data_IF_336237390789
#
_entry.id   IF_336237390789
#
_cell.length_a   1.000
_cell.length_b   1.000
_cell.length_c   1.000
_cell.angle_alpha   90.00
_cell.angle_beta   90.00
_cell.angle_gamma   90.00
#
_symmetry.space_group_name_H-M   'P 1'
#
loop_
_entity.id
_entity.type
_entity.pdbx_description
1 polymer ?
#
# COMPACT_ATOMS: atom_id res chain seq x y z
N UNK A 1 -36.44 -36.94 17.43
CA UNK A 1 -35.75 -36.64 16.29
C UNK A 1 -34.25 -36.07 16.90
N UNK A 2 -33.76 -36.33 17.67
CA UNK A 2 -32.38 -36.26 18.60
C UNK A 2 -31.01 -37.37 18.66
N UNK A 3 -31.36 -38.21 18.00
CA UNK A 3 -30.74 -39.58 18.00
C UNK A 3 -29.85 -39.88 16.95
N UNK A 4 -30.02 -39.28 15.51
CA UNK A 4 -29.49 -39.55 13.88
C UNK A 4 -28.35 -38.92 14.00
N UNK A 5 -28.50 -37.46 14.66
CA UNK A 5 -27.21 -36.49 14.47
C UNK A 5 -26.11 -37.01 14.77
N UNK A 6 -25.74 -37.61 15.80
CA UNK A 6 -24.33 -38.30 17.09
C UNK A 6 -23.93 -39.49 16.25
N UNK A 7 -24.63 -40.04 15.50
CA UNK A 7 -23.91 -41.36 14.48
C UNK A 7 -22.95 -40.64 13.29
N UNK A 8 -23.58 -39.97 12.55
CA UNK A 8 -22.51 -39.35 11.49
C UNK A 8 -21.62 -38.45 11.96
N UNK A 9 -21.69 -37.91 13.18
CA UNK A 9 -20.01 -37.35 13.63
C UNK A 9 -19.05 -37.94 13.92
N UNK A 10 -19.39 -39.54 14.80
CA UNK A 10 -18.79 -40.63 15.11
C UNK A 10 -17.72 -41.25 13.91
N UNK A 11 -18.67 -41.39 12.88
CA UNK A 11 -18.20 -42.36 11.74
C UNK A 11 -16.95 -41.19 11.07
N UNK A 12 -17.32 -39.85 11.01
CA UNK A 12 -16.61 -38.88 10.13
C UNK A 12 -15.20 -39.23 11.14
N UNK A 13 -15.04 -38.94 12.43
CA UNK A 13 -13.69 -39.27 13.29
C UNK A 13 -13.11 -40.53 13.18
N UNK A 14 -13.67 -41.42 12.99
CA UNK A 14 -12.70 -42.27 12.96
C UNK A 14 -12.89 -43.01 11.38
N UNK A 15 -12.61 -42.39 10.50
CA UNK A 15 -12.42 -42.38 9.35
C UNK A 15 -11.21 -41.19 9.07
N UNK A 16 -11.20 -40.58 9.77
CA UNK A 16 -9.53 -39.39 9.71
C UNK A 16 -9.03 -40.22 10.05
N UNK A 17 -8.80 -40.97 11.68
CA UNK A 17 -8.11 -41.74 12.28
C UNK A 17 -7.28 -42.72 11.58
N UNK A 18 -8.03 -43.36 10.64
CA UNK A 18 -7.96 -44.68 10.35
C UNK A 18 -7.02 -44.05 8.87
N UNK A 19 -6.95 -43.05 8.08
CA UNK A 19 -6.40 -42.61 7.20
C UNK A 19 -5.41 -42.50 7.39
N UNK A 20 -4.81 -41.11 8.24
CA UNK A 20 -4.08 -40.92 8.63
C UNK A 20 -2.88 -42.13 9.28
N UNK A 21 -3.63 -42.88 10.15
CA UNK A 21 -3.15 -44.41 10.50
C UNK A 21 -2.32 -45.27 9.56
N UNK A 22 -3.16 -45.30 8.19
CA UNK A 22 -2.53 -46.19 7.28
C UNK A 22 -1.60 -44.98 6.01
N UNK A 23 -1.26 -43.71 5.71
CA UNK A 23 -0.24 -43.15 5.72
C UNK A 23 0.57 -43.17 6.76
N UNK A 24 0.75 -43.35 7.82
CA UNK A 24 1.77 -43.68 8.84
C UNK A 24 2.53 -44.74 8.50
N UNK A 25 1.83 -45.61 8.36
CA UNK A 25 2.07 -46.90 8.32
C UNK A 25 2.64 -47.45 6.69
N UNK A 26 2.62 -46.52 5.95
CA UNK A 26 3.28 -46.48 4.48
C UNK A 26 4.63 -45.81 4.72
N UNK A 27 4.34 -44.42 5.75
CA UNK A 27 6.19 -44.50 5.73
C UNK A 27 7.19 -45.10 6.30
N UNK A 28 6.10 -45.86 7.39
CA UNK A 28 7.38 -46.92 8.34
C UNK A 28 7.92 -48.32 7.77
N UNK A 29 7.29 -48.55 6.17
CA UNK A 29 7.52 -49.55 5.11
C UNK A 29 8.42 -49.48 4.35
N UNK A 30 9.30 -47.93 4.25
CA UNK A 30 10.36 -47.17 3.28
C UNK A 30 11.63 -47.87 3.67
N UNK A 31 11.90 -48.74 3.17
CA UNK A 31 13.78 -49.02 3.59
C UNK A 31 14.91 -47.86 3.63
N UNK A 32 14.21 -46.63 2.92
CA UNK A 32 15.05 -45.50 3.06
C UNK A 32 14.72 -44.69 4.01
N UNK A 33 13.98 -44.71 4.75
CA UNK A 33 13.68 -43.64 5.99
C UNK A 33 14.56 -43.95 7.30
N UNK A 34 15.27 -45.44 7.64
CA UNK A 34 16.21 -45.73 8.55
C UNK A 34 17.39 -44.51 8.26
N UNK A 35 18.29 -44.53 6.89
CA UNK A 35 19.37 -44.14 6.83
C UNK A 35 19.21 -42.27 6.78
N UNK A 36 17.80 -42.15 6.45
CA UNK A 36 17.66 -40.34 6.95
C UNK A 36 17.66 -40.26 8.24
N UNK A 37 16.74 -40.92 8.67
CA UNK A 37 16.43 -40.92 10.21
C UNK A 37 17.28 -40.40 11.20
N UNK A 38 18.63 -41.29 10.80
CA UNK A 38 20.30 -41.05 11.45
C UNK A 38 20.89 -39.82 10.91
N UNK A 39 20.85 -39.82 9.51
CA UNK A 39 21.66 -38.28 9.24
C UNK A 39 20.62 -37.22 10.02
N UNK A 40 19.73 -36.94 9.45
CA UNK A 40 18.82 -36.20 10.62
C UNK A 40 18.77 -35.69 12.07
N UNK A 41 19.14 -37.10 12.78
CA UNK A 41 19.26 -37.01 14.41
C UNK A 41 20.88 -36.67 14.75
N UNK A 42 21.78 -37.23 13.14
CA UNK A 42 23.09 -36.77 13.69
C UNK A 42 23.25 -35.06 13.56
N UNK A 43 22.75 -34.88 12.42
CA UNK A 43 22.53 -33.01 12.09
C UNK A 43 22.02 -31.96 13.29
N UNK A 44 20.83 -32.63 14.19
CA UNK A 44 20.75 -32.09 14.54
C UNK A 44 21.44 -31.79 16.02
N UNK A 45 22.17 -32.88 16.76
CA UNK A 45 23.15 -33.07 17.47
C UNK A 45 24.29 -32.01 17.44
N UNK A 46 24.56 -32.23 15.94
CA UNK A 46 26.03 -31.26 15.87
C UNK A 46 25.30 -29.94 15.77
N UNK A 47 23.69 -29.44 15.37
CA UNK A 47 23.54 -27.97 15.62
C UNK A 47 23.31 -26.78 16.76
N UNK A 48 24.79 -26.72 17.19
CA UNK A 48 24.65 -25.57 18.35
C UNK A 48 23.84 -24.91 16.94
N UNK A 49 22.53 -24.17 18.03
CA UNK A 49 21.68 -23.15 17.20
C UNK A 49 22.60 -21.56 17.43
N UNK A 50 23.17 -20.88 16.27
CA UNK A 50 23.77 -19.75 16.51
C UNK A 50 23.32 -18.68 17.29
N UNK A 51 24.65 -18.55 18.09
CA UNK A 51 24.11 -17.47 19.24
C UNK A 51 23.32 -16.32 18.46
N UNK A 52 22.17 -16.25 18.93
CA UNK A 52 21.37 -14.78 18.54
C UNK A 52 22.17 -13.66 19.25
N UNK A 53 23.10 -13.67 18.11
CA UNK A 53 23.84 -12.29 18.69
C UNK A 53 23.09 -11.50 18.40
N UNK A 54 22.08 -10.75 19.12
CA UNK A 54 21.04 -9.26 19.36
C UNK A 54 21.91 -8.14 19.25
N UNK A 55 21.52 -8.07 17.65
CA UNK A 55 22.14 -6.76 17.26
C UNK A 55 21.26 -5.80 18.00
N UNK A 56 22.27 -4.96 18.46
CA UNK A 56 21.65 -3.79 18.94
C UNK A 56 19.99 -3.26 18.26
N UNK A 57 19.18 -3.61 18.83
CA UNK A 57 17.69 -3.02 18.23
C UNK A 57 18.10 -1.26 17.59
N UNK A 58 18.79 -1.67 16.23
CA UNK A 58 19.00 -0.27 15.68
C UNK A 58 17.40 0.44 15.63
N UNK A 59 17.31 1.48 16.79
CA UNK A 59 15.86 2.46 16.86
C UNK A 59 14.87 2.10 15.24
N UNK A 60 13.98 1.91 15.21
CA UNK A 60 13.20 2.01 14.09
C UNK A 60 13.32 3.12 13.78
N UNK A 61 14.35 3.42 12.81
CA UNK A 61 14.56 4.50 11.72
C UNK A 61 13.01 4.87 11.40
N UNK A 62 12.67 6.05 12.01
CA UNK A 62 11.22 6.85 11.12
C UNK A 62 11.54 7.00 9.92
N UNK A 63 11.01 5.68 8.95
CA UNK A 63 11.06 5.59 7.40
C UNK A 63 10.14 6.97 7.05
N UNK A 64 9.31 7.18 7.51
CA UNK A 64 8.48 8.25 7.17
C UNK A 64 9.42 9.60 6.80
N UNK A 65 10.22 10.14 8.05
CA UNK A 65 11.22 10.85 7.99
C UNK A 65 12.07 11.49 6.39
N UNK A 66 12.25 10.02 5.89
CA UNK A 66 13.22 10.04 4.28
C UNK A 66 11.95 10.31 3.22
N UNK A 67 11.05 10.23 3.18
CA UNK A 67 9.98 10.58 2.62
C UNK A 67 9.78 11.61 1.42
N UNK A 68 9.92 11.41 0.36
CA UNK A 68 10.12 12.91 -0.58
C UNK A 68 9.43 13.58 -0.11
N UNK A 69 9.54 14.87 -0.35
CA UNK A 69 8.50 15.87 -0.17
C UNK A 69 8.75 16.94 -1.15
N UNK A 70 7.68 17.48 -1.42
CA UNK A 70 7.35 18.42 -2.48
C UNK A 70 6.50 19.31 -1.51
N UNK A 71 6.80 20.93 -2.50
CA UNK A 71 6.48 22.17 -2.08
C UNK A 71 5.61 22.99 -3.26
N UNK A 72 4.83 23.55 -2.81
CA UNK A 72 3.89 24.49 -3.51
C UNK A 72 4.50 24.60 -4.74
N UNK A 73 3.64 24.92 -5.77
CA UNK A 73 4.65 25.21 -6.95
C UNK A 73 5.66 24.13 -7.43
N UNK A 74 6.26 23.25 -7.19
CA UNK A 74 7.10 22.48 -7.51
C UNK A 74 6.67 21.99 -9.41
N UNK A 75 5.62 21.73 -9.42
CA UNK A 75 5.27 21.09 -10.94
C UNK A 75 4.14 22.38 -11.29
N UNK A 76 4.55 23.79 -11.00
CA UNK A 76 3.89 25.11 -12.14
C UNK A 76 2.66 25.44 -11.49
N UNK A 77 1.86 24.49 -10.74
CA UNK A 77 0.32 24.34 -10.19
C UNK A 77 0.08 25.06 -8.51
N UNK A 78 -0.67 25.53 -8.36
CA UNK A 78 -0.63 26.01 -7.13
C UNK A 78 -1.43 24.83 -6.20
N UNK A 79 -0.77 24.38 -5.48
CA UNK A 79 -1.77 23.29 -4.32
C UNK A 79 -2.09 23.22 -2.50
N UNK A 80 -1.59 24.65 -2.67
CA UNK A 80 -1.94 25.23 -1.51
C UNK A 80 -0.40 24.94 -0.23
N UNK A 81 -0.33 26.15 1.08
CA UNK A 81 0.43 26.07 1.54
C UNK A 81 1.63 24.52 1.78
N UNK A 82 0.76 23.68 2.90
CA UNK A 82 1.30 22.53 3.50
C UNK A 82 1.86 22.16 2.26
N UNK A 83 3.40 20.81 2.15
CA UNK A 83 3.99 20.47 1.90
C UNK A 83 3.25 18.75 1.19
N UNK A 84 3.34 18.25 0.56
CA UNK A 84 2.76 17.23 -0.02
C UNK A 84 4.12 16.55 -0.09
N UNK A 85 3.65 14.65 -0.04
CA UNK A 85 4.37 13.55 -0.32
C UNK A 85 4.41 12.96 -0.90
N UNK A 86 5.33 13.19 -1.81
CA UNK A 86 5.51 12.81 -3.40
C UNK A 86 6.58 10.94 -3.46
N UNK A 87 6.67 10.15 -2.18
CA UNK A 87 7.25 9.34 -2.26
C UNK A 87 6.29 7.58 -2.28
N UNK A 88 6.82 7.10 -2.96
CA UNK A 88 6.23 5.94 -3.09
C UNK A 88 6.27 4.77 -2.55
N UNK A 89 7.03 5.06 -1.10
CA UNK A 89 6.95 3.90 -0.18
C UNK A 89 5.95 4.80 1.22
N UNK A 90 4.70 5.85 0.65
CA UNK A 90 3.93 6.32 1.26
C UNK A 90 2.55 5.53 0.89
N UNK A 91 2.78 4.66 -0.40
CA UNK A 91 1.54 4.08 -0.52
C UNK A 91 1.40 2.81 -0.53
N UNK A 92 0.11 2.28 -0.03
CA UNK A 92 -0.45 0.83 0.17
C UNK A 92 0.60 0.15 -0.87
N UNK A 93 1.01 -0.76 -0.31
CA UNK A 93 2.33 -1.77 -0.40
C UNK A 93 1.95 -2.67 -2.05
N UNK A 94 0.75 -2.74 -2.22
CA UNK A 94 -0.18 -3.47 -3.19
C UNK A 94 -0.13 -2.32 -4.60
N UNK A 95 -0.55 -1.64 -4.18
CA UNK A 95 -0.83 -0.06 -5.15
C UNK A 95 0.86 0.43 -5.47
N UNK A 96 1.56 0.78 -4.39
CA UNK A 96 2.83 0.92 -4.72
C UNK A 96 3.59 0.33 -5.91
N UNK A 97 3.03 -0.92 -5.92
CA UNK A 97 4.22 -2.32 -7.14
C UNK A 97 3.66 -1.65 -8.07
N UNK A 98 2.27 -1.20 -8.48
CA UNK A 98 1.21 -0.90 -9.86
C UNK A 98 2.16 0.46 -10.50
N UNK A 99 2.10 1.20 -9.38
CA UNK A 99 2.37 2.81 -9.61
C UNK A 99 4.26 2.41 -9.81
N UNK A 100 4.93 2.07 -9.31
CA UNK A 100 6.19 1.38 -9.73
C UNK A 100 6.30 0.30 -11.37
N UNK A 101 5.25 0.01 -11.49
CA UNK A 101 5.27 -0.32 -12.46
C UNK A 101 4.28 0.45 -14.28
N UNK A 102 3.33 1.14 -13.38
CA UNK A 102 3.20 2.39 -14.08
C UNK A 102 3.99 3.09 -14.63
N UNK A 103 5.19 3.72 -13.91
CA UNK A 103 6.48 4.40 -14.00
C UNK A 103 7.16 3.59 -14.68
N UNK A 104 7.82 2.56 -14.83
CA UNK A 104 8.85 1.80 -15.56
C UNK A 104 8.02 1.68 -16.98
N UNK A 105 7.06 1.35 -16.98
CA UNK A 105 6.18 1.11 -18.25
C UNK A 105 6.20 2.37 -19.05
N UNK A 106 6.08 3.56 -18.29
CA UNK A 106 6.24 4.86 -19.17
C UNK A 106 7.65 5.23 -19.78
N UNK A 107 8.21 5.29 -18.82
CA UNK A 107 9.80 5.39 -19.02
C UNK A 107 10.77 4.73 -20.56
N UNK A 108 9.90 3.32 -20.03
CA UNK A 108 9.96 2.08 -21.63
C UNK A 108 9.87 2.77 -22.83
N UNK A 109 8.77 3.60 -22.75
CA UNK A 109 8.16 4.27 -24.14
C UNK A 109 8.39 5.85 -24.52
N UNK A 110 9.47 6.11 -23.62
CA UNK A 110 9.70 7.26 -23.64
C UNK A 110 9.66 8.36 -23.18
N UNK A 111 8.62 8.38 -22.16
CA UNK A 111 7.32 9.20 -21.11
C UNK A 111 8.14 8.84 -19.47
N UNK A 112 8.37 10.35 -19.27
CA UNK A 112 8.79 10.59 -17.75
C UNK A 112 8.02 10.68 -17.13
N UNK A 113 7.40 10.24 -15.77
CA UNK A 113 6.43 10.43 -14.85
C UNK A 113 7.51 11.05 -13.56
N UNK A 114 6.85 12.16 -13.18
CA UNK A 114 7.00 12.53 -11.56
C UNK A 114 6.02 12.40 -10.64
N UNK A 115 6.10 12.31 -9.54
CA UNK A 115 5.05 12.15 -8.55
C UNK A 115 4.85 13.32 -7.81
N UNK A 116 3.35 13.91 -7.52
CA UNK A 116 3.04 15.03 -7.51
C UNK A 116 2.72 15.11 -5.93
N UNK A 117 2.08 13.84 -5.48
CA UNK A 117 1.32 13.31 -4.39
C UNK A 117 1.01 12.05 -4.38
N UNK A 118 1.34 11.96 -3.03
CA UNK A 118 1.54 10.29 -3.05
C UNK A 118 0.09 10.03 -1.67
N UNK A 119 0.60 9.79 -1.03
CA UNK A 119 -0.07 9.86 0.53
C UNK A 119 -0.51 11.34 0.81
N UNK A 120 -1.93 11.45 1.40
CA UNK A 120 -2.53 12.98 1.84
C UNK A 120 -3.09 13.20 3.38
N UNK A 121 -2.62 13.79 4.27
CA UNK A 121 -3.07 14.11 5.27
C UNK A 121 -4.62 14.64 5.29
N UNK A 122 -5.11 14.62 6.46
CA UNK A 122 -6.58 14.90 6.55
C UNK A 122 -6.33 16.32 6.69
N UNK A 123 -5.13 16.99 7.53
CA UNK A 123 -5.00 18.18 7.02
C UNK A 123 -4.74 19.21 5.95
N UNK A 124 -3.57 18.22 5.12
CA UNK A 124 -3.67 18.70 3.66
C UNK A 124 -4.86 18.77 2.59
N UNK A 125 -6.08 17.22 2.81
CA UNK A 125 -7.18 17.42 2.30
C UNK A 125 -8.12 19.08 2.83
N UNK A 126 -7.73 18.92 3.95
CA UNK A 126 -8.92 20.46 4.47
C UNK A 126 -8.44 21.40 4.07
N UNK A 127 -7.19 21.81 3.58
CA UNK A 127 -6.63 22.92 3.12
C UNK A 127 -7.23 22.88 1.61
N UNK A 128 -7.09 21.44 0.77
CA UNK A 128 -7.94 21.97 -0.78
C UNK A 128 -9.57 21.70 -0.48
N UNK A 129 -9.96 21.46 0.27
CA UNK A 129 -11.27 21.54 0.63
C UNK A 129 -11.47 22.89 0.77
N UNK A 130 -10.93 23.75 1.87
CA UNK A 130 -10.92 25.33 1.49
C UNK A 130 -10.66 26.40 0.60
N UNK A 131 -9.49 25.72 -0.61
CA UNK A 131 -9.35 26.32 -1.44
C UNK A 131 -11.01 25.85 -2.94
N UNK A 132 -11.43 25.58 -1.81
CA UNK A 132 -12.64 25.45 -3.06
C UNK A 132 -12.65 24.03 -4.34
N UNK A 133 -13.97 23.56 -4.92
CA UNK A 133 -14.73 22.78 -5.33
C UNK A 133 -13.67 22.45 -6.78
N UNK A 134 -12.66 23.41 -7.34
CA UNK A 134 -11.87 22.87 -7.77
C UNK A 134 -10.06 22.33 -7.53
N UNK A 135 -10.21 22.26 -6.40
CA UNK A 135 -9.24 21.23 -5.90
C UNK A 135 -9.47 19.65 -5.34
N UNK A 136 -10.82 19.83 -4.92
CA UNK A 136 -11.46 18.94 -4.20
C UNK A 136 -12.99 18.95 -3.59
N UNK A 137 -14.11 18.14 -3.76
CA UNK A 137 -15.37 18.11 -3.32
C UNK A 137 -15.00 16.92 -2.14
N UNK A 138 -14.50 16.32 -1.61
CA UNK A 138 -14.06 15.62 -0.40
C UNK A 138 -13.56 16.22 0.52
N UNK A 139 -13.90 16.10 1.58
CA UNK A 139 -13.30 16.25 2.83
C UNK A 139 -12.25 15.34 3.62
N UNK A 140 -12.23 15.71 5.00
CA UNK A 140 -10.92 14.72 5.95
C UNK A 140 -11.36 13.47 5.56
N UNK A 141 -10.82 12.36 5.78
CA UNK A 141 -11.30 10.83 5.74
C UNK A 141 -11.73 10.23 4.16
N UNK A 142 -11.94 11.19 3.42
CA UNK A 142 -12.99 10.52 2.28
C UNK A 142 -11.85 10.88 0.96
N UNK A 143 -11.18 11.40 0.99
CA UNK A 143 -9.98 10.44 0.03
C UNK A 143 -8.91 9.51 -0.16
N UNK A 144 -9.08 8.91 -1.14
CA UNK A 144 -8.46 7.19 -1.41
C UNK A 144 -6.71 8.13 -1.37
N UNK A 145 -5.94 9.06 -1.59
CA UNK A 145 -4.78 9.23 -0.96
C UNK A 145 -4.23 9.09 0.62
N UNK A 146 -5.75 9.53 1.42
CA UNK A 146 -5.83 9.45 2.80
C UNK A 146 -5.23 7.94 3.46
N UNK A 147 -5.80 6.95 2.37
CA UNK A 147 -5.34 5.28 2.32
C UNK A 147 -4.02 4.69 2.07
N UNK A 148 -2.86 5.61 1.18
CA UNK A 148 -2.59 5.19 0.27
C UNK A 148 -2.52 4.28 -1.16
N UNK A 149 -3.97 5.13 -1.52
CA UNK A 149 -4.66 3.89 -2.12
C UNK A 149 -4.57 4.81 -3.98
N UNK A 150 -4.58 6.44 -3.92
CA UNK A 150 -4.65 7.21 -4.81
C UNK A 150 -3.13 7.83 -4.81
N UNK A 151 -2.55 8.24 -6.30
CA UNK A 151 -1.58 8.80 -6.92
C UNK A 151 -1.47 10.36 -7.65
N UNK A 152 -0.86 11.04 -7.59
CA UNK A 152 -1.24 12.31 -8.62
C UNK A 152 -0.22 12.30 -8.92
N UNK A 153 0.17 12.14 -10.41
CA UNK A 153 1.14 11.99 -11.20
C UNK A 153 1.25 13.14 -12.49
N UNK A 154 2.80 13.29 -12.75
CA UNK A 154 2.64 14.01 -14.20
C UNK A 154 3.96 13.98 -15.28
N UNK A 155 3.38 13.94 -16.27
CA UNK A 155 4.58 13.52 -17.33
C UNK A 155 5.33 15.05 -17.79
N UNK A 156 6.62 14.40 -17.54
CA UNK A 156 7.85 15.60 -17.59
C UNK A 156 8.52 15.69 -19.15
N UNK A 157 8.57 16.81 -19.63
CA UNK A 157 9.57 16.84 -20.90
C UNK A 157 10.61 18.24 -20.58
N UNK A 158 11.89 17.80 -20.67
CA UNK A 158 12.85 18.68 -19.89
C UNK A 158 12.86 19.33 -18.97
N UNK A 159 12.72 18.81 -17.85
CA UNK A 159 11.99 18.92 -16.82
C UNK A 159 10.17 20.13 -16.59
N UNK A 160 9.75 20.15 -17.60
CA UNK A 160 8.72 21.16 -17.24
C UNK A 160 7.39 20.35 -17.05
N UNK A 161 6.72 20.35 -16.46
CA UNK A 161 5.85 19.25 -16.26
C UNK A 161 4.38 19.62 -17.27
N UNK A 162 4.01 18.51 -17.83
CA UNK A 162 2.72 19.00 -18.79
C UNK A 162 1.71 18.73 -19.14
N UNK A 163 0.82 19.58 -18.22
CA UNK A 163 -0.34 19.55 -17.43
C UNK A 163 -1.11 19.70 -18.47
N UNK A 164 -1.51 20.41 -19.86
CA UNK A 164 -2.44 20.54 -20.63
C UNK A 164 -2.20 19.68 -21.73
N UNK A 165 -0.96 18.44 -21.84
CA UNK A 165 -0.76 17.93 -23.07
C UNK A 165 -1.48 16.49 -23.26
N UNK A 166 -2.87 16.61 -23.79
CA UNK A 166 -4.30 16.03 -23.18
C UNK A 166 -3.33 14.69 -24.30
N UNK A 167 -2.59 14.80 -25.14
CA UNK A 167 -2.03 13.29 -25.92
C UNK A 167 -1.44 12.60 -25.27
N UNK A 168 -0.68 13.20 -24.67
CA UNK A 168 0.39 12.69 -23.73
C UNK A 168 -0.53 11.89 -22.06
N UNK A 169 -0.96 12.61 -21.72
CA UNK A 169 -2.21 11.97 -20.96
C UNK A 169 -2.60 10.73 -20.96
N UNK A 170 -3.27 10.55 -22.45
CA UNK A 170 -3.89 9.78 -22.89
C UNK A 170 -3.04 8.32 -23.15
N UNK A 171 -1.85 8.52 -23.27
CA UNK A 171 -0.89 7.25 -23.38
C UNK A 171 -0.59 6.58 -22.09
N UNK A 172 -0.77 7.68 -21.20
CA UNK A 172 -0.19 7.22 -19.50
C UNK A 172 -0.86 6.59 -19.14
N UNK A 173 -2.46 7.52 -19.64
CA UNK A 173 -4.00 6.93 -18.22
C UNK A 173 -4.12 5.41 -19.35
N UNK A 174 -4.19 4.95 -20.64
CA UNK A 174 -4.14 3.71 -21.22
C UNK A 174 -3.30 2.84 -20.80
N UNK A 175 -1.71 2.93 -20.07
CA UNK A 175 -0.92 2.30 -19.82
C UNK A 175 -1.62 1.98 -18.24
N UNK A 176 -2.22 2.89 -17.20
CA UNK A 176 -2.40 2.70 -16.33
C UNK A 176 -3.99 1.71 -16.24
N UNK A 177 -4.71 2.45 -17.21
CA UNK A 177 -5.63 0.89 -17.20
C UNK A 177 -5.39 -0.57 -17.64
N UNK A 178 -4.12 -0.34 -18.12
CA UNK A 178 -3.79 -2.01 -18.85
C UNK A 178 -2.85 -2.27 -17.44
N UNK A 179 -2.99 -1.81 -16.11
CA UNK A 179 -2.45 -2.32 -14.80
C UNK A 179 -3.28 -2.63 -13.95
N UNK A 180 -4.70 -2.59 -14.66
CA UNK A 180 -5.64 -2.08 -13.43
C UNK A 180 -6.01 -1.20 -12.54
N UNK A 181 -5.47 0.03 -12.78
CA UNK A 181 -5.59 1.39 -12.53
C UNK A 181 -7.08 1.92 -12.66
N UNK A 182 -7.48 2.74 -12.18
CA UNK A 182 -8.77 3.55 -12.27
C UNK A 182 -8.08 4.85 -12.58
N UNK A 183 -7.88 5.51 -13.66
CA UNK A 183 -7.49 6.98 -14.02
C UNK A 183 -8.30 7.97 -14.29
N UNK A 184 -8.18 9.19 -13.77
CA UNK A 184 -9.25 10.47 -13.32
C UNK A 184 -9.36 11.45 -14.41
N UNK A 185 -8.40 10.98 -15.68
CA UNK A 185 -8.36 11.40 -16.99
C UNK A 185 -10.00 10.67 -17.90
N UNK A 186 -10.58 9.75 -17.15
CA UNK A 186 -12.10 9.12 -17.48
C UNK A 186 -13.08 9.93 -17.03
N UNK A 187 -12.92 10.84 -16.49
CA UNK A 187 -13.82 11.67 -15.63
C UNK A 187 -14.14 12.79 -16.19
N UNK A 188 -16.05 13.13 -15.88
CA UNK A 188 -16.55 14.39 -16.50
C UNK A 188 -15.97 15.14 -15.59
N UNK A 189 -16.43 15.13 -14.34
CA UNK A 189 -16.22 16.06 -13.24
C UNK A 189 -15.82 15.63 -11.72
N UNK A 190 -14.51 16.06 -11.68
CA UNK A 190 -13.67 16.65 -11.87
C UNK A 190 -12.72 15.74 -13.00
N UNK A 191 -12.90 16.47 -14.09
CA UNK A 191 -11.54 15.70 -14.97
C UNK A 191 -10.37 16.04 -14.62
N UNK A 192 -9.49 14.69 -14.17
CA UNK A 192 -8.57 15.12 -13.40
C UNK A 192 -7.29 13.98 -14.31
N UNK A 193 -6.47 14.08 -15.34
CA UNK A 193 -5.80 12.89 -15.76
C UNK A 193 -4.51 13.08 -14.64
N UNK A 194 -3.93 13.66 -13.96
CA UNK A 194 -2.78 13.35 -12.67
C UNK A 194 -3.09 12.23 -11.77
N UNK A 195 -4.43 11.85 -11.59
CA UNK A 195 -5.00 10.85 -10.63
C UNK A 195 -4.99 9.11 -11.22
N UNK A 196 -4.22 8.32 -10.52
CA UNK A 196 -4.56 7.16 -10.51
C UNK A 196 -4.72 6.51 -9.18
N UNK A 197 -5.66 5.80 -9.25
CA UNK A 197 -6.42 4.80 -7.96
C UNK A 197 -6.57 3.82 -8.00
N UNK A 198 -6.64 2.48 -7.09
CA UNK A 198 -6.35 1.71 -6.70
C UNK A 198 -7.51 1.35 -5.28
N UNK A 199 -8.37 0.58 -5.42
CA UNK A 199 -9.39 0.63 -4.38
C UNK A 199 -9.86 -0.62 -3.91
N UNK A 200 -9.62 -2.09 -4.45
CA UNK A 200 -10.23 -3.20 -4.60
C UNK A 200 -11.54 -3.04 -4.85
N UNK A 201 -12.20 -2.11 -5.64
CA UNK A 201 -13.45 -2.13 -5.48
C UNK A 201 -14.44 -1.73 -4.28
N UNK A 202 -13.70 -0.70 -3.19
CA UNK A 202 -14.27 0.38 -2.10
C UNK A 202 -14.51 1.39 -2.48
N UNK A 203 -15.35 1.41 -2.00
CA UNK A 203 -15.73 3.78 -1.77
C UNK A 203 -15.29 4.25 -1.01
N UNK A 204 -15.20 5.48 -0.97
CA UNK A 204 -14.59 6.27 0.13
C UNK A 204 -15.29 6.12 1.20
N UNK A 205 -16.73 5.89 1.06
CA UNK A 205 -17.68 5.50 2.58
C UNK A 205 -16.83 4.08 3.03
N UNK A 206 -16.75 3.26 2.42
CA UNK A 206 -16.04 1.97 2.73
C UNK A 206 -14.57 2.19 3.28
N UNK A 207 -13.93 2.69 2.96
CA UNK A 207 -12.61 3.13 3.50
C UNK A 207 -12.46 3.83 4.81
N UNK A 208 -13.58 4.82 4.76
CA UNK A 208 -13.82 5.58 6.09
C UNK A 208 -14.26 4.92 7.32
N UNK A 209 -15.17 3.80 7.05
CA UNK A 209 -15.88 3.05 7.76
C UNK A 209 -14.75 1.91 8.35
N UNK A 210 -13.45 1.68 7.83
CA UNK A 210 -12.29 1.05 8.31
C UNK A 210 -12.40 -0.36 7.59
N UNK A 211 -13.06 -0.38 6.05
CA UNK A 211 -13.09 -1.67 5.23
C UNK A 211 -11.76 -1.33 4.79
N UNK A 212 -10.78 -2.67 4.77
CA UNK A 212 -9.35 -2.67 3.67
C UNK A 212 -9.61 -3.47 2.50
N UNK A 213 -8.78 -3.16 0.95
CA UNK A 213 -9.30 -3.54 -0.24
C UNK A 213 -8.39 -4.68 0.29
N UNK A 214 -9.23 -5.92 -0.39
CA UNK A 214 -8.72 -7.68 -0.50
C UNK A 214 -7.41 -7.33 -1.45
N UNK A 215 -6.25 -7.99 -1.09
CA UNK A 215 -5.14 -7.83 -2.09
C UNK A 215 -5.30 -9.49 -2.72
N UNK A 216 -4.57 -9.64 -4.34
CA UNK A 216 -4.95 -10.86 -4.83
C UNK A 216 -3.45 -12.04 -3.78
N UNK A 217 -4.28 -13.35 -3.38
CA UNK A 217 -2.87 -13.88 -3.09
C UNK A 217 -1.92 -13.97 -3.95
N UNK A 218 -0.85 -13.88 -2.99
CA UNK A 218 0.60 -14.19 -3.64
C UNK A 218 1.61 -13.98 -2.66
N UNK A 219 2.89 -14.94 -3.13
CA UNK A 219 3.89 -14.87 -1.92
C UNK A 219 4.70 -13.61 -1.94
N UNK A 220 4.36 -12.44 -2.60
CA UNK A 220 4.94 -11.45 -2.75
C UNK A 220 4.46 -10.58 -1.37
N UNK A 221 2.95 -10.67 -1.07
CA UNK A 221 2.33 -10.37 -0.61
C UNK A 221 1.96 -11.18 1.29
N UNK A 222 2.89 -11.87 1.38
CA UNK A 222 2.86 -12.50 2.74
C UNK A 222 2.43 -11.73 4.55
N UNK A 223 3.32 -10.83 4.19
CA UNK A 223 3.68 -9.96 5.15
C UNK A 223 2.60 -8.50 5.39
N UNK A 224 1.84 -8.00 4.09
CA UNK A 224 1.44 -7.58 3.86
C UNK A 224 0.34 -6.43 5.12
N UNK A 225 -0.45 -7.54 5.62
CA UNK A 225 -1.01 -6.47 7.33
C UNK A 225 -0.15 -6.15 8.09
N UNK A 226 1.13 -6.22 8.06
CA UNK A 226 2.10 -5.89 9.15
C UNK A 226 2.76 -4.59 8.22
N UNK A 227 3.72 -4.75 7.59
CA UNK A 227 3.54 -3.83 6.28
C UNK A 227 2.62 -2.52 6.24
N UNK A 228 1.09 -2.68 6.15
CA UNK A 228 0.19 -1.50 6.16
C UNK A 228 0.27 -0.91 7.60
N UNK A 229 0.14 -2.04 8.86
CA UNK A 229 0.27 -1.53 10.30
C UNK A 229 1.37 -0.43 10.72
N UNK A 230 2.56 -0.83 10.41
CA UNK A 230 3.50 0.03 10.14
C UNK A 230 3.41 1.49 9.64
N UNK A 231 2.80 1.58 8.05
CA UNK A 231 2.67 2.59 7.47
C UNK A 231 1.68 3.41 7.79
N UNK A 232 0.54 2.75 8.53
CA UNK A 232 -0.20 3.65 8.95
C UNK A 232 0.42 4.22 10.09
N UNK A 233 1.06 3.70 11.16
CA UNK A 233 2.05 4.48 12.32
C UNK A 233 2.88 5.79 11.28
N UNK A 234 3.42 5.55 10.60
CA UNK A 234 3.98 6.43 9.63
C UNK A 234 3.37 7.26 9.00
N UNK A 235 2.11 7.29 8.93
CA UNK A 235 1.26 8.17 8.88
C UNK A 235 0.25 8.98 9.68
N UNK A 236 0.04 8.42 10.16
CA UNK A 236 -0.07 9.28 11.44
C UNK A 236 0.93 10.26 11.86
N UNK A 237 2.48 9.61 12.75
CA UNK A 237 3.27 10.32 12.64
C UNK A 237 3.88 11.96 11.40
N UNK A 238 3.46 11.44 10.48
CA UNK A 238 3.01 12.28 9.63
C UNK A 238 1.87 13.60 9.52
N UNK A 239 0.86 13.16 9.89
CA UNK A 239 -0.04 14.07 9.84
C UNK A 239 -0.10 14.50 11.27
N UNK A 240 0.61 14.24 12.56
CA UNK A 240 1.28 15.14 13.51
C UNK A 240 2.02 16.46 13.49
N UNK A 241 2.75 16.06 12.68
CA UNK A 241 4.53 17.21 12.47
C UNK A 241 3.43 18.08 11.05
N UNK A 242 2.52 17.65 10.27
CA UNK A 242 2.20 18.39 9.51
C UNK A 242 0.76 19.28 9.93
N UNK A 243 0.31 18.89 11.18
CA UNK A 243 -0.82 19.85 11.97
C UNK A 243 -0.07 20.80 12.70
N UNK A 244 1.28 20.16 13.24
CA UNK A 244 1.75 21.27 13.94
C UNK A 244 2.63 22.40 13.16
N UNK A 245 3.12 22.50 11.73
CA UNK A 245 3.48 23.30 10.93
C UNK A 245 2.71 24.11 10.80
N UNK A 246 0.99 23.82 10.52
CA UNK A 246 0.14 24.78 10.46
C UNK A 246 -0.58 25.63 12.06
N UNK A 247 -0.38 24.68 13.12
CA UNK A 247 -0.63 25.15 14.48
C UNK A 247 0.19 26.91 14.42
N UNK A 248 1.64 26.98 14.04
CA UNK A 248 2.89 27.55 14.32
C UNK A 248 2.56 28.85 13.40
N UNK A 249 1.89 28.37 11.59
CA UNK A 249 2.02 29.74 10.73
C UNK A 249 0.58 30.34 11.03
N UNK A 250 -0.60 29.75 11.49
CA UNK A 250 -1.96 30.69 12.33
C UNK A 250 -1.43 31.30 13.92
N UNK A 251 -0.20 31.05 14.21
CA UNK A 251 -0.09 31.71 15.36
C UNK A 251 0.86 32.76 15.04
N UNK A 252 1.64 32.76 14.30
CA UNK A 252 2.89 33.42 13.90
C UNK A 252 1.80 35.06 12.69
N UNK A 253 0.96 34.68 11.95
CA UNK A 253 0.11 35.50 11.30
C UNK A 253 -0.71 36.29 12.16
N UNK A 254 -1.37 36.05 13.53
CA UNK A 254 -2.31 36.68 14.52
C UNK A 254 -1.60 37.41 15.23
N UNK A 255 0.24 37.35 15.44
CA UNK A 255 0.72 38.73 15.91
C UNK A 255 1.45 39.71 15.31
N UNK A 256 0.98 39.78 13.96
CA UNK A 256 1.52 40.81 13.11
C UNK A 256 0.05 41.28 12.89
#
# INVERSE_FOLDING_TARGET
MLRFLTFISLLAFSSLSTQAQTELKLLESVPYAEEHRTHVLEFSRGFQAPEIIETPSEEPIDAWKTWEIVENYTFGKDRGSLPMIADLDALHPYFRDKISLLISTCKSKGIELAIVESYRTSTKQNEYKSMGKKYTRSGGGHSKHQYGLAVDVVPVIDSVAQWDNVKLWRKVGAIGEQLGLRWGGRWRNPYDPGHFEWTGGLSSYHLSAGLKPRVPKSDKYVCIEEELSQLVEYWKAWETEQSAITSKQVTSTKMN
#
